data_IF_754827198053
#
_entry.id   IF_754827198053
#
_cell.length_a   1.000
_cell.length_b   1.000
_cell.length_c   1.000
_cell.angle_alpha   90.00
_cell.angle_beta   90.00
_cell.angle_gamma   90.00
#
_symmetry.space_group_name_H-M   'P 1'
#
loop_
_entity.id
_entity.type
_entity.pdbx_description
1 polymer ?
#
# COMPACT_ATOMS: atom_id res chain seq x y z
N UNK A 1 -31.01 -5.98 -15.76
CA UNK A 1 -29.97 -5.11 -15.39
C UNK A 1 -30.46 -3.59 -14.82
N UNK A 2 -30.70 -3.73 -13.82
CA UNK A 2 -30.85 -2.29 -12.98
C UNK A 2 -29.74 -2.28 -12.15
N UNK A 3 -29.06 -1.03 -12.44
CA UNK A 3 -28.48 -0.60 -11.67
C UNK A 3 -28.57 -0.12 -10.48
N UNK A 4 -28.58 -0.37 -9.15
CA UNK A 4 -29.17 0.49 -8.09
C UNK A 4 -27.54 1.27 -7.73
N UNK A 5 -28.38 2.90 -7.54
CA UNK A 5 -27.43 3.96 -7.02
C UNK A 5 -27.84 3.81 -5.40
N UNK A 6 -26.69 3.76 -4.93
CA UNK A 6 -26.50 4.08 -3.31
C UNK A 6 -26.42 5.50 -3.37
N UNK A 7 -27.52 5.89 -2.44
CA UNK A 7 -27.52 7.52 -1.88
C UNK A 7 -26.76 7.62 -0.19
N UNK A 8 -26.12 8.65 -0.26
CA UNK A 8 -25.42 8.69 1.04
C UNK A 8 -25.67 9.91 1.39
N UNK A 9 -26.77 9.88 2.58
CA UNK A 9 -26.87 10.84 3.50
C UNK A 9 -26.59 11.52 4.90
N UNK A 10 -25.70 12.09 4.84
CA UNK A 10 -24.79 13.18 6.17
C UNK A 10 -26.03 13.59 6.85
N UNK A 11 -26.27 13.35 8.06
CA UNK A 11 -26.99 13.53 9.21
C UNK A 11 -25.77 14.65 10.25
N UNK A 12 -26.00 15.96 10.27
CA UNK A 12 -24.96 16.76 11.10
C UNK A 12 -26.11 17.14 12.35
N UNK A 13 -25.56 16.56 13.66
CA UNK A 13 -25.57 16.99 15.01
C UNK A 13 -24.59 17.91 15.44
N UNK A 14 -25.52 19.15 16.26
CA UNK A 14 -24.85 20.74 16.88
C UNK A 14 -25.44 19.92 18.19
N UNK A 15 -23.99 19.75 19.12
CA UNK A 15 -23.96 19.77 20.58
C UNK A 15 -23.95 20.50 21.38
N UNK A 16 -25.13 21.62 22.19
CA UNK A 16 -24.75 22.57 23.00
C UNK A 16 -23.40 22.78 24.19
N UNK A 17 -22.92 23.78 23.91
CA UNK A 17 -21.42 24.03 24.78
C UNK A 17 -22.08 24.04 26.20
N UNK A 18 -21.81 23.27 27.24
CA UNK A 18 -21.84 23.01 28.26
C UNK A 18 -20.51 24.02 29.13
N UNK A 19 -21.51 24.75 29.78
CA UNK A 19 -20.29 25.76 30.99
C UNK A 19 -20.58 24.87 31.98
N UNK A 20 -19.42 25.32 33.02
CA UNK A 20 -19.65 24.01 34.08
C UNK A 20 -19.82 24.44 35.70
N UNK A 21 -21.31 24.95 35.11
CA UNK A 21 -22.05 25.15 36.10
C UNK A 21 -23.83 25.26 36.10
N UNK A 22 -24.38 23.70 36.07
CA UNK A 22 -25.35 23.44 36.50
C UNK A 22 -25.58 21.66 36.28
N UNK A 23 -25.65 21.27 38.06
CA UNK A 23 -25.97 20.01 38.14
C UNK A 23 -28.13 19.58 37.86
N UNK A 24 -27.98 19.64 36.59
CA UNK A 24 -29.10 19.06 36.03
C UNK A 24 -29.53 18.06 35.11
N UNK A 25 -29.99 16.90 35.20
CA UNK A 25 -30.12 15.78 34.04
C UNK A 25 -30.67 16.31 33.27
N UNK A 26 -30.87 16.41 32.10
CA UNK A 26 -31.41 16.88 30.79
C UNK A 26 -31.37 15.64 30.20
N UNK A 27 -32.92 15.59 29.41
CA UNK A 27 -33.38 14.46 28.73
C UNK A 27 -33.65 15.10 27.48
N UNK A 28 -33.23 14.67 26.15
CA UNK A 28 -32.60 15.54 25.54
C UNK A 28 -33.50 14.73 24.29
N UNK A 29 -34.60 14.80 23.70
CA UNK A 29 -35.73 13.81 22.50
C UNK A 29 -35.67 14.49 21.49
N UNK A 30 -35.45 14.40 20.40
CA UNK A 30 -35.17 14.87 18.69
C UNK A 30 -36.04 14.01 17.91
N UNK A 31 -37.11 14.34 17.91
CA UNK A 31 -37.82 13.76 16.82
C UNK A 31 -37.24 14.36 15.06
N UNK A 32 -36.69 13.79 14.59
CA UNK A 32 -36.57 13.72 12.96
C UNK A 32 -38.03 12.85 11.99
N UNK A 33 -38.75 13.90 11.26
CA UNK A 33 -39.35 13.67 11.00
C UNK A 33 -39.25 13.93 8.86
N UNK A 34 -38.87 12.60 8.10
CA UNK A 34 -38.52 13.06 6.84
C UNK A 34 -39.78 12.41 6.31
N UNK A 35 -40.74 13.50 5.99
CA UNK A 35 -41.72 13.09 4.98
C UNK A 35 -41.50 13.56 3.77
N UNK A 36 -40.90 13.19 2.56
CA UNK A 36 -41.21 13.58 0.88
C UNK A 36 -40.93 12.56 0.65
N UNK A 37 -42.31 12.11 -0.58
CA UNK A 37 -42.81 11.24 -1.27
C UNK A 37 -42.48 12.05 -2.45
N UNK A 38 -41.20 11.33 -3.71
CA UNK A 38 -40.99 11.91 -5.29
C UNK A 38 -41.34 10.52 -6.22
N UNK A 39 -42.23 10.87 -6.91
CA UNK A 39 -42.79 10.03 -7.89
C UNK A 39 -42.00 9.84 -9.19
N UNK A 40 -41.90 8.79 -9.72
CA UNK A 40 -40.62 8.35 -10.85
C UNK A 40 -40.41 9.39 -11.96
N UNK A 41 -41.35 10.76 -12.80
CA UNK A 41 -41.28 10.89 -13.71
C UNK A 41 -40.39 12.80 -13.06
N UNK A 42 -39.51 13.15 -12.79
CA UNK A 42 -39.33 14.67 -12.67
C UNK A 42 -37.84 14.92 -13.15
N UNK A 43 -37.26 15.45 -14.04
CA UNK A 43 -35.76 15.80 -14.44
C UNK A 43 -35.73 17.11 -13.57
N UNK A 44 -34.52 17.13 -12.76
CA UNK A 44 -34.23 18.32 -11.95
C UNK A 44 -32.70 18.35 -12.59
N UNK A 45 -32.36 19.54 -12.58
CA UNK A 45 -31.09 19.88 -12.85
C UNK A 45 -30.13 20.00 -11.84
N UNK A 46 -28.92 19.77 -11.91
CA UNK A 46 -27.63 19.58 -11.40
C UNK A 46 -27.18 20.99 -11.47
N UNK A 47 -27.28 21.85 -10.56
CA UNK A 47 -26.46 23.23 -11.15
C UNK A 47 -25.70 23.41 -9.15
N UNK A 48 -24.57 23.24 -9.61
CA UNK A 48 -23.21 23.93 -8.74
C UNK A 48 -23.64 24.43 -7.46
N UNK A 49 -23.22 23.95 -6.23
CA UNK A 49 -22.87 24.19 -4.78
C UNK A 49 -21.48 23.84 -4.33
N UNK A 50 -20.61 23.53 -5.04
CA UNK A 50 -19.11 23.18 -4.11
C UNK A 50 -18.15 24.85 -4.13
N UNK A 51 -18.93 26.04 -4.42
CA UNK A 51 -18.28 27.12 -3.97
C UNK A 51 -18.31 27.58 -2.18
N UNK A 52 -19.81 26.85 -1.53
CA UNK A 52 -20.55 27.00 -0.42
C UNK A 52 -19.95 25.97 0.45
N UNK A 53 -19.51 24.67 0.28
CA UNK A 53 -19.08 23.63 0.73
C UNK A 53 -17.47 23.74 1.55
N UNK A 54 -16.37 24.44 0.40
CA UNK A 54 -15.48 25.02 0.91
C UNK A 54 -15.27 25.88 1.87
N UNK A 55 -16.41 26.76 1.53
CA UNK A 55 -15.94 28.02 2.79
C UNK A 55 -16.49 27.76 4.37
N UNK A 56 -17.47 26.84 4.06
CA UNK A 56 -17.73 26.06 5.38
C UNK A 56 -16.76 25.57 5.96
N UNK A 57 -16.16 24.40 5.45
CA UNK A 57 -14.66 23.83 5.71
C UNK A 57 -13.34 24.18 5.86
N UNK A 58 -13.37 25.64 5.11
CA UNK A 58 -11.78 26.95 5.87
C UNK A 58 -12.55 27.50 6.96
N UNK A 59 -13.97 27.54 7.27
CA UNK A 59 -13.68 27.99 8.76
C UNK A 59 -14.27 27.13 9.50
N UNK A 60 -14.43 25.82 9.99
CA UNK A 60 -13.85 24.60 10.98
C UNK A 60 -12.41 24.24 10.83
N UNK A 61 -11.72 24.49 9.99
CA UNK A 61 -10.41 24.24 10.30
C UNK A 61 -9.53 24.99 11.35
N UNK A 62 -10.10 25.66 12.06
CA UNK A 62 -9.94 26.74 12.98
C UNK A 62 -10.62 26.28 14.72
N UNK A 63 -10.99 24.94 14.64
CA UNK A 63 -11.57 24.67 16.21
C UNK A 63 -10.96 22.89 16.29
N UNK A 64 -10.24 22.98 17.09
CA UNK A 64 -9.72 21.38 17.66
C UNK A 64 -10.93 20.94 17.91
N UNK A 65 -11.92 19.97 17.67
CA UNK A 65 -12.43 18.66 17.82
C UNK A 65 -12.45 17.21 17.77
N UNK A 66 -12.62 17.18 17.89
CA UNK A 66 -12.18 14.85 17.88
C UNK A 66 -13.32 14.59 16.95
N UNK A 67 -13.69 13.85 16.20
CA UNK A 67 -14.54 13.22 15.61
C UNK A 67 -14.90 12.21 15.56
N UNK A 68 -16.04 11.73 15.63
CA UNK A 68 -16.93 10.42 15.48
C UNK A 68 -18.04 10.42 14.51
N UNK A 69 -17.49 9.89 13.12
CA UNK A 69 -18.26 9.38 12.33
C UNK A 69 -18.82 8.54 12.06
N UNK A 70 -20.33 8.35 12.18
CA UNK A 70 -21.30 6.85 12.10
C UNK A 70 -21.60 6.93 10.75
N UNK A 71 -21.51 5.48 10.21
CA UNK A 71 -22.04 5.09 9.06
C UNK A 71 -23.47 4.25 9.24
N UNK A 72 -24.62 4.32 8.64
CA UNK A 72 -25.41 3.93 8.60
C UNK A 72 -25.84 3.34 7.23
N UNK A 73 -26.02 2.17 7.16
CA UNK A 73 -25.90 1.38 6.15
C UNK A 73 -27.92 1.05 5.98
N UNK A 74 -28.60 1.42 5.21
CA UNK A 74 -29.77 0.43 4.52
C UNK A 74 -29.59 -0.67 3.99
N UNK A 75 -30.27 -1.59 4.39
CA UNK A 75 -30.59 -2.82 3.36
C UNK A 75 -32.27 -2.89 3.32
N UNK A 76 -32.76 -3.29 2.71
CA UNK A 76 -33.91 -3.67 2.44
C UNK A 76 -35.03 -2.28 2.98
N UNK A 77 -36.04 -2.92 1.92
CA UNK A 77 -37.16 -1.46 1.66
C UNK A 77 -37.92 -1.57 3.00
N UNK A 78 -37.61 -0.91 3.83
CA UNK A 78 -38.87 -0.46 5.54
C UNK A 78 -37.78 0.26 6.13
N UNK A 79 -38.29 1.56 6.45
CA UNK A 79 -37.79 2.76 7.11
C UNK A 79 -38.14 2.17 8.46
N UNK A 80 -37.45 2.09 9.09
CA UNK A 80 -37.47 1.92 10.97
C UNK A 80 -36.86 2.61 11.19
N UNK A 81 -37.65 3.77 12.17
CA UNK A 81 -37.63 4.69 13.28
C UNK A 81 -36.18 4.71 14.40
N UNK A 82 -35.25 4.55 14.49
CA UNK A 82 -34.31 4.19 15.28
C UNK A 82 -34.17 5.64 16.51
N UNK A 83 -34.76 5.72 17.60
CA UNK A 83 -34.78 6.15 18.59
C UNK A 83 -33.55 5.81 19.60
N UNK A 84 -32.46 7.06 19.72
CA UNK A 84 -31.58 6.78 20.87
C UNK A 84 -31.77 7.63 21.60
N UNK A 85 -31.78 6.90 22.67
CA UNK A 85 -31.38 7.88 24.32
C UNK A 85 -30.14 7.56 25.10
N UNK A 86 -29.70 8.81 25.37
CA UNK A 86 -28.02 8.82 26.03
C UNK A 86 -28.84 8.85 27.31
N UNK A 87 -28.44 8.23 28.50
CA UNK A 87 -28.08 8.51 29.73
C UNK A 87 -27.23 8.47 30.46
N UNK A 88 -26.37 9.63 30.62
CA UNK A 88 -25.40 9.78 31.21
C UNK A 88 -25.48 9.56 32.45
N UNK A 89 -24.88 8.70 33.57
CA UNK A 89 -25.00 8.15 34.67
C UNK A 89 -23.38 9.12 34.93
N UNK A 90 -23.29 9.68 36.41
CA UNK A 90 -22.24 10.63 36.79
C UNK A 90 -22.57 10.02 38.31
N UNK A 91 -21.36 8.42 38.66
CA UNK A 91 -20.66 8.04 40.20
C UNK A 91 -19.75 7.65 39.39
N UNK A 92 -18.29 7.97 40.41
CA UNK A 92 -17.20 7.29 40.40
C UNK A 92 -16.77 5.98 40.48
N UNK A 93 -15.80 5.68 39.60
CA UNK A 93 -15.05 4.55 39.63
C UNK A 93 -16.21 3.50 38.52
N UNK A 94 -15.47 2.42 37.56
CA UNK A 94 -15.49 1.84 36.77
C UNK A 94 -16.80 3.34 35.48
N UNK A 95 -16.20 2.71 34.20
CA UNK A 95 -16.98 3.22 32.88
C UNK A 95 -17.53 2.03 32.14
N UNK A 96 -18.76 1.76 32.70
CA UNK A 96 -19.46 1.04 31.73
C UNK A 96 -20.97 1.84 30.75
N UNK A 97 -20.83 2.11 29.55
CA UNK A 97 -21.88 2.71 29.10
C UNK A 97 -22.40 1.36 28.38
N UNK A 98 -23.80 1.36 28.77
CA UNK A 98 -25.02 0.26 27.74
C UNK A 98 -25.43 1.02 27.18
N UNK A 99 -25.44 0.54 25.96
CA UNK A 99 -26.34 1.28 25.08
C UNK A 99 -27.52 -0.33 24.58
N UNK A 100 -28.82 0.08 24.94
CA UNK A 100 -30.04 -0.55 24.39
C UNK A 100 -30.87 0.14 23.40
N UNK A 101 -30.49 -1.18 22.82
CA UNK A 101 -31.63 -1.18 21.26
C UNK A 101 -32.61 -1.75 21.41
N UNK A 102 -33.64 -1.41 21.45
CA UNK A 102 -34.62 -2.05 21.64
C UNK A 102 -35.95 -1.72 20.03
N UNK A 103 -36.17 -3.16 19.16
CA UNK A 103 -36.64 -2.73 18.16
C UNK A 103 -38.39 -3.29 18.70
N UNK A 104 -39.48 -2.24 18.35
CA UNK A 104 -40.71 -2.99 18.46
C UNK A 104 -41.16 -3.81 17.53
N UNK A 105 -40.48 -5.05 17.39
CA UNK A 105 -40.74 -6.19 17.04
C UNK A 105 -39.85 -7.09 16.85
N UNK A 106 -40.44 -8.31 17.62
CA UNK A 106 -39.66 -9.78 17.56
C UNK A 106 -38.43 -9.77 18.09
N UNK A 107 -38.22 -10.97 19.25
CA UNK A 107 -37.63 -11.35 20.45
C UNK A 107 -36.64 -11.59 20.01
N UNK A 108 -35.28 -10.74 19.87
CA UNK A 108 -33.69 -10.38 19.56
C UNK A 108 -33.26 -8.72 20.30
N UNK A 109 -33.13 -8.89 21.72
CA UNK A 109 -32.56 -7.98 22.23
C UNK A 109 -30.75 -8.01 21.82
N UNK A 110 -30.34 -6.80 21.28
CA UNK A 110 -28.63 -7.31 20.78
C UNK A 110 -28.56 -6.17 22.04
N UNK A 111 -27.53 -6.64 22.95
CA UNK A 111 -26.44 -6.07 23.71
C UNK A 111 -25.58 -5.75 23.46
N UNK A 112 -25.25 -4.56 23.18
CA UNK A 112 -23.40 -4.15 22.79
C UNK A 112 -22.79 -3.70 24.31
N UNK A 113 -22.02 -4.29 24.80
CA UNK A 113 -21.12 -3.93 25.99
C UNK A 113 -19.77 -3.30 25.04
N UNK A 114 -19.27 -2.10 25.42
CA UNK A 114 -17.93 -1.38 25.61
C UNK A 114 -17.01 -1.25 26.60
N UNK A 115 -16.41 -2.06 26.52
CA UNK A 115 -15.30 -2.28 27.65
C UNK A 115 -13.93 -1.73 26.96
N UNK A 116 -13.92 -0.02 27.70
CA UNK A 116 -12.23 0.66 27.50
C UNK A 116 -11.27 0.56 28.60
N UNK A 117 -10.32 -0.17 28.28
CA UNK A 117 -9.23 -0.27 29.18
C UNK A 117 -8.21 0.93 29.38
N UNK A 118 -7.76 1.26 29.77
CA UNK A 118 -6.80 2.51 29.71
C UNK A 118 -5.11 2.31 29.85
N UNK A 119 -4.82 0.94 29.65
CA UNK A 119 -3.16 0.71 29.54
C UNK A 119 -3.16 0.33 28.29
N UNK A 120 -3.45 0.13 26.83
CA UNK A 120 -3.07 -0.35 25.67
C UNK A 120 -3.97 0.39 24.58
N UNK A 121 -3.21 0.91 23.24
CA UNK A 121 -4.52 1.54 22.22
C UNK A 121 -4.52 0.21 21.63
N UNK A 122 -5.54 -0.39 21.98
CA UNK A 122 -6.51 -1.60 21.30
C UNK A 122 -7.82 -1.81 21.79
N UNK A 123 -9.05 -0.92 20.84
CA UNK A 123 -10.02 -1.47 20.72
C UNK A 123 -10.54 -2.79 20.27
N UNK A 124 -10.63 -3.29 21.51
CA UNK A 124 -11.68 -4.42 20.89
C UNK A 124 -12.69 -4.42 20.66
N UNK A 125 -13.73 -5.01 19.69
CA UNK A 125 -14.69 -5.11 19.18
C UNK A 125 -14.96 -6.60 19.01
N UNK A 126 -15.60 -6.32 20.39
CA UNK A 126 -16.20 -7.97 20.02
C UNK A 126 -17.74 -8.25 19.95
N UNK A 127 -18.03 -8.77 18.97
CA UNK A 127 -19.44 -9.09 18.84
C UNK A 127 -19.71 -10.76 18.59
N UNK A 128 -20.72 -11.10 19.65
CA UNK A 128 -21.06 -12.34 19.75
C UNK A 128 -22.60 -12.09 18.91
N UNK A 129 -22.85 -13.37 17.95
CA UNK A 129 -23.89 -13.25 17.48
C UNK A 129 -24.65 -15.13 17.89
N UNK A 130 -25.36 -15.18 18.20
CA UNK A 130 -25.89 -17.19 18.18
C UNK A 130 -27.02 -17.04 17.50
N UNK A 131 -26.83 -17.95 16.51
CA UNK A 131 -26.35 -19.11 15.93
C UNK A 131 -25.40 -18.28 14.77
N UNK A 132 -23.94 -19.00 15.15
CA UNK A 132 -22.92 -19.60 14.11
C UNK A 132 -23.29 -19.19 12.52
N UNK A 133 -22.78 -17.56 12.55
CA UNK A 133 -22.08 -17.15 10.86
C UNK A 133 -20.59 -16.50 11.34
N UNK A 134 -19.36 -16.89 11.45
CA UNK A 134 -18.31 -16.03 11.83
C UNK A 134 -18.10 -15.27 10.57
N UNK A 135 -18.44 -14.29 10.84
CA UNK A 135 -17.86 -13.22 9.42
C UNK A 135 -16.90 -12.43 10.69
N UNK A 136 -15.49 -12.61 9.95
CA UNK A 136 -14.24 -12.16 10.38
C UNK A 136 -14.86 -10.68 9.54
N UNK A 137 -15.04 -10.03 10.62
CA UNK A 137 -14.40 -7.89 10.37
C UNK A 137 -13.13 -7.93 9.55
N UNK A 138 -12.91 -7.67 8.97
CA UNK A 138 -11.37 -6.99 8.16
C UNK A 138 -11.17 -6.09 9.21
N UNK A 139 -9.97 -6.88 9.81
CA UNK A 139 -9.06 -5.98 10.48
C UNK A 139 -8.63 -4.90 9.28
N UNK A 140 -9.04 -3.88 9.71
CA UNK A 140 -8.01 -2.71 8.98
C UNK A 140 -6.80 -2.02 9.64
N UNK A 141 -5.97 -2.78 8.78
CA UNK A 141 -4.87 -2.63 8.36
C UNK A 141 -4.22 -1.51 8.87
N UNK A 142 -3.93 -1.43 9.52
CA UNK A 142 -2.82 0.24 9.51
C UNK A 142 -1.90 0.31 8.21
N UNK A 143 -2.96 1.28 7.33
CA UNK A 143 -2.41 2.17 6.10
C UNK A 143 -1.10 2.40 6.72
N UNK A 144 0.12 1.80 6.23
CA UNK A 144 1.52 3.02 6.63
C UNK A 144 1.54 4.67 6.87
N UNK A 145 0.78 5.15 7.44
CA UNK A 145 0.72 6.90 7.82
C UNK A 145 1.67 7.25 8.07
N UNK A 146 2.60 7.51 6.76
CA UNK A 146 3.43 8.32 6.45
C UNK A 146 3.15 10.06 6.14
N UNK A 147 3.45 10.74 7.23
CA UNK A 147 2.83 11.77 7.11
C UNK A 147 3.92 12.75 5.82
N UNK A 148 2.57 13.92 5.57
CA UNK A 148 3.21 14.65 4.27
C UNK A 148 4.77 15.07 4.59
N UNK A 149 5.10 14.86 5.39
CA UNK A 149 6.98 15.74 6.63
C UNK A 149 7.22 14.92 6.59
N UNK A 150 7.31 13.73 6.36
CA UNK A 150 8.28 12.20 7.13
C UNK A 150 9.50 12.81 6.47
N UNK A 151 10.53 12.47 6.83
CA UNK A 151 11.70 12.54 6.17
C UNK A 151 12.58 11.48 7.13
N UNK A 152 13.45 10.52 6.36
CA UNK A 152 14.59 9.57 6.90
C UNK A 152 15.59 10.20 7.55
N UNK A 153 16.55 9.41 8.59
CA UNK A 153 17.53 9.71 8.44
C UNK A 153 18.48 9.36 7.64
N UNK A 154 19.52 10.98 7.58
CA UNK A 154 20.85 10.36 6.14
C UNK A 154 21.30 9.50 6.24
N UNK A 155 21.65 8.66 7.50
CA UNK A 155 22.69 7.83 7.99
C UNK A 155 22.16 6.43 7.99
N UNK A 156 21.62 5.47 6.65
CA UNK A 156 21.76 4.09 6.64
C UNK A 156 22.42 3.18 7.94
N UNK A 157 21.87 2.06 8.20
CA UNK A 157 21.98 1.06 9.25
C UNK A 157 22.18 -0.10 7.90
N UNK A 158 23.68 -0.64 7.44
CA UNK A 158 23.34 -1.87 6.46
C UNK A 158 22.53 -2.71 6.82
N UNK A 159 21.12 -3.76 6.67
CA UNK A 159 20.67 -4.24 7.49
C UNK A 159 20.98 -5.29 7.13
N UNK A 160 21.45 -5.74 5.59
CA UNK A 160 21.73 -7.26 4.75
C UNK A 160 23.14 -6.82 3.94
N UNK A 161 23.53 -7.90 4.01
CA UNK A 161 25.22 -7.86 3.17
C UNK A 161 26.43 -6.50 3.93
N UNK A 162 26.86 -6.03 2.99
CA UNK A 162 27.45 -5.34 3.06
C UNK A 162 29.38 -5.89 3.75
N UNK A 163 29.56 -7.41 3.99
CA UNK A 163 30.48 -7.17 3.89
C UNK A 163 31.31 -8.18 2.81
N UNK A 164 31.63 -7.01 2.27
CA UNK A 164 32.36 -7.94 0.65
C UNK A 164 30.70 -8.32 -0.14
N UNK A 165 31.09 -8.23 -2.00
CA UNK A 165 30.66 -9.52 -2.69
C UNK A 165 31.19 -10.65 -2.62
N UNK A 166 29.49 -11.54 -2.66
CA UNK A 166 29.98 -12.82 -2.61
C UNK A 166 29.35 -13.90 -2.12
N UNK A 167 29.10 -15.37 -1.72
CA UNK A 167 27.72 -16.25 -1.90
C UNK A 167 27.84 -16.82 -0.38
N UNK A 168 28.73 -16.61 0.60
CA UNK A 168 28.50 -16.99 1.83
C UNK A 168 26.98 -16.10 2.28
N UNK A 169 26.51 -16.62 3.46
CA UNK A 169 25.41 -16.11 3.72
C UNK A 169 25.07 -14.73 4.96
N UNK A 170 26.28 -13.87 4.95
CA UNK A 170 26.61 -12.75 5.57
C UNK A 170 26.98 -11.56 4.05
N UNK A 171 26.82 -12.07 3.24
CA UNK A 171 27.20 -11.52 2.06
C UNK A 171 25.96 -11.74 0.87
N UNK A 172 26.27 -10.32 -0.18
CA UNK A 172 24.97 -10.62 -1.33
C UNK A 172 26.24 -10.27 -2.48
N UNK A 173 25.46 -10.25 -3.98
CA UNK A 173 26.18 -10.44 -4.73
C UNK A 173 25.41 -9.74 -5.62
N UNK A 174 25.60 -8.58 -6.03
CA UNK A 174 24.20 -7.27 -7.08
C UNK A 174 22.79 -7.84 -6.11
N UNK A 175 22.15 -7.65 -5.57
CA UNK A 175 20.96 -7.98 -4.73
C UNK A 175 20.22 -6.90 -5.78
N UNK A 176 19.10 -6.94 -6.47
CA UNK A 176 18.00 -6.67 -7.09
C UNK A 176 17.13 -6.07 -6.62
N UNK A 177 16.18 -6.85 -6.43
CA UNK A 177 14.99 -6.75 -5.73
C UNK A 177 14.69 -6.77 -4.48
N UNK A 178 13.38 -6.43 -3.42
CA UNK A 178 13.13 -6.52 -2.48
C UNK A 178 12.07 -7.14 -2.06
N UNK A 179 11.57 -7.41 -0.98
CA UNK A 179 10.42 -7.53 0.06
C UNK A 179 10.52 -7.90 1.17
N UNK A 180 9.74 -6.55 2.12
CA UNK A 180 9.57 -5.86 3.32
C UNK A 180 8.77 -6.89 3.79
N UNK A 181 8.94 -7.93 4.65
CA UNK A 181 7.53 -8.59 5.57
C UNK A 181 8.01 -8.02 7.15
N UNK A 182 6.71 -7.05 7.06
CA UNK A 182 7.04 -6.30 8.32
C UNK A 182 6.78 -7.37 9.52
N UNK A 183 5.70 -8.48 8.99
CA UNK A 183 4.77 -9.53 10.23
C UNK A 183 5.81 -10.43 10.90
N UNK A 184 6.69 -10.77 9.35
CA UNK A 184 7.90 -12.01 9.88
C UNK A 184 9.19 -11.22 10.12
N UNK A 185 8.84 -9.80 10.34
CA UNK A 185 10.06 -9.06 10.67
C UNK A 185 11.36 -9.43 10.09
N UNK A 186 10.97 -9.44 8.66
CA UNK A 186 12.17 -10.02 7.75
C UNK A 186 12.02 -9.36 6.72
N UNK A 187 13.53 -9.48 5.73
CA UNK A 187 13.55 -9.33 4.27
C UNK A 187 13.46 -10.64 3.35
N UNK A 188 12.86 -10.24 2.50
CA UNK A 188 13.27 -11.29 1.25
C UNK A 188 14.27 -10.49 0.13
N UNK A 189 15.19 -11.11 -0.36
CA UNK A 189 16.10 -10.17 -1.15
C UNK A 189 16.39 -11.25 -2.41
N UNK A 190 16.22 -10.91 -3.19
CA UNK A 190 16.98 -11.34 -5.01
C UNK A 190 18.22 -11.38 -4.90
N UNK A 191 18.74 -12.09 -4.55
CA UNK A 191 20.56 -12.09 -4.77
C UNK A 191 21.03 -12.63 -5.85
N UNK A 192 20.83 -11.64 -6.97
CA UNK A 192 20.71 -11.97 -7.93
C UNK A 192 21.99 -12.50 -8.90
N UNK A 193 23.40 -12.09 -8.23
CA UNK A 193 24.34 -12.52 -8.48
C UNK A 193 24.72 -14.00 -8.13
N UNK A 194 23.94 -14.19 -7.34
CA UNK A 194 24.36 -16.00 -6.22
C UNK A 194 22.80 -16.51 -6.65
N UNK A 195 22.42 -16.15 -7.61
CA UNK A 195 21.08 -17.19 -8.18
C UNK A 195 20.60 -17.59 -7.43
N UNK A 196 19.81 -16.72 -6.63
CA UNK A 196 19.40 -16.92 -4.88
C UNK A 196 18.35 -15.99 -4.44
N UNK A 197 17.40 -16.65 -3.44
CA UNK A 197 16.64 -15.90 -2.72
C UNK A 197 17.17 -15.86 -1.48
N UNK A 198 17.42 -14.83 -0.80
CA UNK A 198 17.55 -14.44 0.91
C UNK A 198 16.59 -14.47 1.59
N UNK A 199 16.47 -15.14 2.76
CA UNK A 199 15.33 -14.38 3.72
C UNK A 199 16.07 -13.80 4.50
N UNK A 200 16.27 -12.64 5.19
CA UNK A 200 17.04 -12.12 6.40
C UNK A 200 16.29 -11.40 7.16
N UNK A 201 16.09 -11.94 8.44
CA UNK A 201 15.66 -11.54 9.90
C UNK A 201 16.07 -10.05 10.61
N UNK A 202 15.14 -8.93 10.76
CA UNK A 202 15.82 -8.04 11.21
C UNK A 202 16.55 -8.32 11.98
N UNK A 203 17.99 -7.67 11.98
CA UNK A 203 18.71 -7.49 13.70
C UNK A 203 19.83 -8.59 13.16
N UNK A 204 19.71 -10.05 12.39
CA UNK A 204 20.30 -10.85 12.14
C UNK A 204 21.18 -10.32 11.48
N UNK A 205 22.61 -10.86 11.86
CA UNK A 205 24.42 -10.84 11.03
C UNK A 205 24.35 -11.71 9.53
N UNK A 206 23.46 -12.28 9.62
CA UNK A 206 22.90 -13.45 8.18
C UNK A 206 22.02 -14.02 7.82
N UNK A 207 21.93 -14.49 6.47
CA UNK A 207 20.53 -14.78 5.79
C UNK A 207 20.34 -15.78 5.99
N UNK A 208 19.48 -16.20 5.12
CA UNK A 208 19.18 -18.00 5.11
C UNK A 208 18.72 -18.07 3.48
N UNK A 209 19.29 -19.11 3.16
CA UNK A 209 18.91 -19.08 1.07
C UNK A 209 17.45 -19.88 1.43
N UNK A 210 16.40 -19.39 0.62
CA UNK A 210 15.03 -19.75 0.89
C UNK A 210 14.40 -20.15 -0.60
N UNK A 211 15.27 -19.85 -1.83
CA UNK A 211 14.73 -20.55 -2.77
C UNK A 211 15.82 -20.78 -3.89
N UNK A 212 16.31 -21.28 -4.56
CA UNK A 212 17.58 -21.18 -5.35
C UNK A 212 18.39 -21.95 -4.46
N UNK A 213 19.52 -21.49 -4.69
CA UNK A 213 21.02 -22.02 -4.39
C UNK A 213 21.12 -23.36 -4.94
N UNK A 214 21.13 -24.16 -5.79
CA UNK A 214 21.12 -25.52 -6.30
C UNK A 214 22.13 -25.08 -7.51
N UNK A 215 22.68 -24.30 -7.59
CA UNK A 215 23.48 -23.56 -9.17
C UNK A 215 22.58 -23.04 -10.18
N UNK A 216 23.37 -22.08 -10.44
CA UNK A 216 22.84 -21.20 -11.72
C UNK A 216 22.20 -22.66 -12.86
N UNK A 217 20.86 -22.34 -13.23
CA UNK A 217 20.72 -22.98 -14.49
C UNK A 217 18.86 -23.11 -14.30
N UNK A 218 18.29 -23.70 -15.54
CA UNK A 218 16.89 -23.60 -15.79
C UNK A 218 16.06 -24.71 -15.32
N UNK A 219 16.37 -25.85 -14.38
CA UNK A 219 15.72 -27.04 -13.32
C UNK A 219 14.86 -25.99 -12.73
N UNK A 220 13.77 -26.65 -12.47
CA UNK A 220 12.73 -26.57 -11.45
C UNK A 220 12.83 -25.87 -10.19
N UNK A 221 14.38 -26.47 -9.35
CA UNK A 221 14.96 -25.93 -8.22
C UNK A 221 16.28 -25.05 -8.31
N UNK A 222 16.30 -24.52 -9.70
CA UNK A 222 17.62 -23.59 -9.88
C UNK A 222 17.01 -22.25 -10.47
N UNK A 223 17.74 -21.06 -9.97
CA UNK A 223 17.18 -19.51 -10.61
C UNK A 223 18.01 -19.58 -11.43
N UNK A 224 17.95 -18.62 -12.07
CA UNK A 224 19.05 -17.35 -12.83
C UNK A 224 18.86 -16.14 -13.03
N UNK A 225 19.62 -15.73 -12.52
CA UNK A 225 19.28 -14.04 -11.82
C UNK A 225 18.30 -13.56 -11.48
N UNK A 226 17.42 -14.29 -10.64
CA UNK A 226 16.47 -13.82 -10.34
C UNK A 226 16.50 -12.28 -9.80
N UNK A 227 15.54 -11.35 -10.61
CA UNK A 227 15.48 -9.63 -10.55
C UNK A 227 14.18 -9.57 -9.05
N UNK A 228 13.63 -9.95 -9.23
CA UNK A 228 12.43 -9.73 -8.09
C UNK A 228 11.59 -10.79 -6.72
N UNK A 229 11.38 -10.39 -6.06
CA UNK A 229 10.39 -11.31 -5.54
C UNK A 229 9.20 -11.03 -4.28
N UNK A 230 8.01 -11.07 -4.37
CA UNK A 230 6.99 -11.18 -3.49
C UNK A 230 6.39 -12.40 -2.75
N UNK A 231 5.99 -11.72 -1.88
CA UNK A 231 5.33 -13.17 -1.00
C UNK A 231 3.50 -13.01 -1.89
N UNK A 232 3.29 -14.24 -1.58
CA UNK A 232 1.30 -14.87 -1.94
C UNK A 232 0.99 -14.26 -0.83
N UNK A 233 -0.37 -14.12 -1.04
CA UNK A 233 -1.50 -13.29 -0.28
C UNK A 233 -1.19 -14.05 1.48
N UNK A 234 -1.16 -15.41 0.93
CA UNK A 234 -1.51 -16.11 2.32
C UNK A 234 0.16 -16.36 3.13
N UNK A 235 1.16 -15.33 2.57
CA UNK A 235 2.70 -15.63 2.92
C UNK A 235 3.38 -17.17 3.09
N UNK A 236 2.73 -18.22 2.12
CA UNK A 236 3.13 -19.46 1.92
C UNK A 236 4.08 -19.72 1.01
N UNK A 237 3.87 -19.14 -0.17
CA UNK A 237 5.48 -18.69 -1.04
C UNK A 237 5.37 -17.61 -1.65
N UNK A 238 6.90 -17.91 -2.04
CA UNK A 238 7.51 -16.62 -2.73
C UNK A 238 7.08 -16.67 -4.38
N UNK A 239 7.10 -15.45 -5.13
CA UNK A 239 6.68 -15.59 -6.45
C UNK A 239 7.69 -14.80 -7.06
N UNK A 240 8.51 -15.60 -7.78
CA UNK A 240 9.88 -15.17 -7.97
C UNK A 240 10.54 -14.61 -9.70
N UNK A 241 10.69 -13.69 -9.95
CA UNK A 241 11.07 -13.61 -11.37
C UNK A 241 12.14 -13.39 -11.66
N UNK A 242 12.11 -15.11 -12.50
CA UNK A 242 13.75 -15.46 -12.55
C UNK A 242 14.19 -14.82 -14.47
N UNK A 243 14.21 -14.14 -14.06
CA UNK A 243 14.50 -13.17 -15.31
C UNK A 243 15.64 -13.87 -16.61
N UNK A 244 16.80 -14.35 -16.23
CA UNK A 244 17.84 -15.02 -17.21
C UNK A 244 17.21 -16.52 -17.49
N UNK A 245 15.54 -17.03 -17.20
CA UNK A 245 15.19 -18.05 -17.18
C UNK A 245 13.57 -17.80 -18.06
N UNK A 246 13.35 -16.49 -18.53
CA UNK A 246 12.46 -16.05 -18.94
C UNK A 246 11.41 -16.69 -18.01
N UNK A 247 10.90 -16.15 -17.16
CA UNK A 247 9.32 -16.99 -16.52
C UNK A 247 9.89 -16.44 -15.02
N UNK A 248 8.24 -16.25 -14.63
CA UNK A 248 7.86 -16.31 -12.79
C UNK A 248 7.62 -17.56 -12.52
N UNK A 249 8.11 -18.20 -11.02
CA UNK A 249 7.94 -19.31 -10.63
C UNK A 249 7.72 -18.97 -9.44
N UNK A 250 6.81 -19.88 -8.73
CA UNK A 250 6.01 -20.15 -6.95
C UNK A 250 6.98 -20.86 -6.40
N UNK A 251 7.79 -20.68 -5.35
CA UNK A 251 7.97 -21.70 -4.31
C UNK A 251 7.45 -21.70 -3.21
N UNK A 252 7.49 -23.00 -2.72
CA UNK A 252 6.79 -23.24 -1.71
C UNK A 252 8.16 -22.85 0.02
N UNK A 253 7.28 -21.70 0.90
CA UNK A 253 8.51 -21.46 2.30
C UNK A 253 8.43 -22.76 3.11
N UNK A 254 7.38 -23.72 2.98
CA UNK A 254 7.17 -24.50 3.90
C UNK A 254 7.95 -26.00 3.15
N UNK A 255 7.60 -26.10 1.64
CA UNK A 255 8.19 -27.78 1.49
C UNK A 255 8.92 -27.32 -0.04
N UNK A 256 9.95 -27.22 0.07
CA UNK A 256 11.23 -26.57 -1.01
C UNK A 256 10.60 -28.16 -1.93
N UNK A 257 9.90 -29.21 -2.35
CA UNK A 257 9.54 -29.66 -3.31
C UNK A 257 8.41 -29.29 -3.95
N UNK A 258 7.54 -28.25 -3.15
CA UNK A 258 6.47 -27.49 -3.94
C UNK A 258 6.96 -26.03 -4.43
N UNK A 259 7.24 -26.55 -6.37
CA UNK A 259 7.81 -25.31 -6.80
C UNK A 259 7.39 -25.62 -8.30
N UNK A 260 6.36 -24.50 -8.73
CA UNK A 260 6.27 -24.53 -10.56
C UNK A 260 6.34 -23.51 -10.65
N UNK A 261 6.74 -23.38 -12.18
CA UNK A 261 6.82 -22.46 -13.33
C UNK A 261 5.15 -21.94 -13.14
N UNK A 262 5.08 -20.71 -12.99
CA UNK A 262 3.45 -19.99 -13.09
C UNK A 262 3.69 -19.20 -14.21
N UNK A 263 4.25 -18.26 -14.66
CA UNK A 263 4.13 -17.74 -15.83
C UNK A 263 5.18 -18.31 -17.35
N UNK A 264 5.35 -18.73 -17.97
CA UNK A 264 6.25 -18.84 -18.62
C UNK A 264 6.48 -18.15 -19.74
N UNK A 265 7.68 -18.21 -20.50
CA UNK A 265 7.96 -17.01 -21.66
C UNK A 265 8.19 -15.32 -21.26
N UNK A 266 8.10 -14.69 -20.23
CA UNK A 266 7.88 -13.55 -19.50
C UNK A 266 9.14 -13.14 -19.24
N UNK A 267 9.77 -12.30 -20.00
CA UNK A 267 11.21 -11.25 -19.58
C UNK A 267 10.60 -10.60 -18.22
N UNK A 268 10.45 -10.95 -17.29
CA UNK A 268 9.51 -10.45 -16.11
C UNK A 268 10.91 -9.18 -15.37
N UNK A 269 10.24 -8.27 -14.93
CA UNK A 269 11.23 -7.21 -14.15
C UNK A 269 11.19 -7.00 -12.88
N UNK A 270 9.82 -7.08 -12.62
CA UNK A 270 8.86 -6.60 -11.51
C UNK A 270 7.85 -7.05 -11.04
N UNK A 271 7.38 -7.46 -9.95
CA UNK A 271 6.27 -7.72 -9.36
C UNK A 271 5.68 -7.40 -8.20
N UNK A 272 3.94 -7.46 -8.24
CA UNK A 272 3.27 -6.62 -7.21
C UNK A 272 2.49 -7.75 -6.88
N UNK A 273 2.02 -8.00 -5.82
CA UNK A 273 0.96 -8.69 -5.32
C UNK A 273 -0.18 -7.74 -4.51
N UNK A 274 -1.68 -7.38 -4.77
CA UNK A 274 -2.27 -6.59 -3.98
C UNK A 274 -3.06 -8.00 -3.18
N UNK A 275 -3.84 -6.72 -2.13
CA UNK A 275 -4.93 -8.01 -0.88
C UNK A 275 -5.39 -8.80 -1.60
N UNK A 276 -6.10 -8.62 -2.79
CA UNK A 276 -6.83 -9.61 -3.63
C UNK A 276 -6.22 -11.18 -3.94
N UNK A 277 -4.83 -11.27 -4.34
CA UNK A 277 -3.83 -12.08 -4.21
C UNK A 277 -4.00 -12.54 -6.03
N UNK A 278 -3.84 -10.68 -6.65
CA UNK A 278 -4.11 -10.81 -7.88
C UNK A 278 -2.25 -10.26 -8.26
N UNK A 279 -1.76 -11.56 -8.62
CA UNK A 279 -0.17 -10.83 -9.54
C UNK A 279 -0.20 -9.77 -10.74
N UNK A 280 0.65 -8.79 -10.28
CA UNK A 280 1.29 -7.82 -11.54
C UNK A 280 2.73 -7.89 -11.41
N UNK A 281 2.65 -8.42 -12.97
CA UNK A 281 4.18 -8.66 -13.43
C UNK A 281 4.56 -7.27 -14.81
N UNK A 282 5.91 -6.96 -14.86
CA UNK A 282 6.21 -6.08 -15.49
C UNK A 282 6.80 -6.75 -16.52
N UNK A 283 6.64 -6.75 -17.78
CA UNK A 283 7.87 -7.67 -19.12
C UNK A 283 8.13 -6.32 -19.85
N UNK A 284 9.36 -6.38 -20.10
CA UNK A 284 9.87 -5.72 -20.36
C UNK A 284 10.10 -6.04 -22.27
N UNK A 285 10.43 -7.33 -22.55
CA UNK A 285 10.35 -8.03 -23.96
C UNK A 285 9.03 -7.56 -24.38
N UNK A 286 7.69 -7.45 -23.68
CA UNK A 286 6.47 -6.85 -24.47
C UNK A 286 5.71 -5.65 -24.37
N UNK A 287 6.70 -4.85 -23.49
CA UNK A 287 6.71 -3.21 -22.96
C UNK A 287 5.60 -3.20 -22.48
N UNK A 288 4.68 -4.35 -21.53
CA UNK A 288 3.63 -4.02 -21.02
C UNK A 288 3.73 -4.48 -19.19
N UNK A 289 2.37 -4.28 -18.72
CA UNK A 289 2.31 -4.92 -17.14
C UNK A 289 1.24 -5.67 -17.78
N UNK A 290 1.31 -7.21 -17.39
CA UNK A 290 -0.23 -7.45 -17.25
C UNK A 290 -0.98 -8.14 -15.52
N UNK A 291 -1.79 -8.49 -15.28
CA UNK A 291 -2.38 -8.79 -13.95
C UNK A 291 -2.90 -10.30 -14.48
N UNK A 292 -2.59 -10.86 -13.55
CA UNK A 292 -2.85 -12.37 -12.91
C UNK A 292 -3.48 -12.81 -12.09
N UNK A 293 -4.89 -13.23 -12.23
CA UNK A 293 -5.57 -13.49 -11.23
C UNK A 293 -5.95 -15.08 -11.20
N UNK A 294 -6.19 -15.90 -9.95
CA UNK A 294 -6.05 -16.80 -9.50
C UNK A 294 -7.50 -17.70 -10.59
N UNK A 295 -7.35 -18.64 -11.20
CA UNK A 295 -8.22 -19.01 -12.61
C UNK A 295 -8.27 -18.87 -13.73
N UNK A 296 -7.85 -17.36 -13.67
CA UNK A 296 -7.79 -17.03 -14.95
C UNK A 296 -6.03 -18.17 -15.95
N UNK A 297 -5.67 -18.42 -17.01
CA UNK A 297 -5.19 -19.01 -17.68
C UNK A 297 -4.26 -18.49 -18.27
N UNK A 298 -4.90 -16.63 -18.26
CA UNK A 298 -3.47 -15.96 -19.33
C UNK A 298 -3.76 -14.50 -18.54
N UNK A 299 -2.95 -13.76 -18.42
CA UNK A 299 -2.78 -12.73 -18.28
C UNK A 299 -3.20 -11.23 -18.78
N UNK A 300 -4.01 -10.30 -18.05
CA UNK A 300 -4.71 -8.94 -18.55
C UNK A 300 -3.86 -7.75 -18.77
N UNK A 301 -3.74 -7.27 -19.94
CA UNK A 301 -2.50 -6.59 -19.85
C UNK A 301 -3.23 -5.08 -19.27
N UNK A 302 -2.94 -4.76 -18.90
CA UNK A 302 -3.24 -3.23 -17.68
C UNK A 302 -2.83 -2.26 -17.82
N UNK A 303 -1.46 -2.12 -18.58
CA UNK A 303 -0.44 -0.95 -18.94
C UNK A 303 0.17 -1.63 -20.31
N UNK A 304 0.30 -0.01 -20.61
CA UNK A 304 1.20 -0.29 -22.34
C UNK A 304 0.60 -1.56 -23.06
N UNK A 305 1.47 -2.19 -23.61
CA UNK A 305 0.92 -3.49 -24.73
C UNK A 305 0.72 -2.68 -26.32
N UNK A 306 0.93 -1.42 -26.04
CA UNK A 306 0.83 -0.74 -27.29
C UNK A 306 2.41 -0.01 -28.30
N UNK A 307 2.70 -1.80 -28.38
CA UNK A 307 4.42 -1.73 -28.60
C UNK A 307 5.03 -0.21 -27.97
N UNK A 308 6.87 -0.75 -27.91
CA UNK A 308 7.60 0.40 -27.70
C UNK A 308 7.52 1.79 -28.05
N UNK A 309 7.36 2.73 -26.83
CA UNK A 309 7.61 3.93 -27.46
C UNK A 309 7.11 5.05 -26.13
N UNK A 310 7.29 6.19 -26.03
CA UNK A 310 7.15 7.42 -25.12
C UNK A 310 5.77 7.67 -25.51
N UNK A 311 4.82 7.41 -26.33
CA UNK A 311 2.98 7.71 -26.00
C UNK A 311 2.36 7.38 -24.54
N UNK A 312 1.73 8.16 -23.80
CA UNK A 312 1.25 7.46 -22.69
C UNK A 312 0.85 6.70 -23.02
N UNK A 313 0.42 5.97 -23.89
CA UNK A 313 -0.11 4.53 -23.98
C UNK A 313 0.94 3.37 -24.13
N UNK A 314 1.95 4.05 -24.00
CA UNK A 314 3.19 2.77 -24.79
C UNK A 314 4.21 2.55 -23.47
N UNK A 315 5.01 2.05 -23.18
CA UNK A 315 5.89 1.80 -22.54
C UNK A 315 7.27 1.60 -22.98
N UNK A 316 8.21 1.70 -22.77
CA UNK A 316 10.09 1.35 -23.08
C UNK A 316 10.50 0.92 -21.89
N UNK A 317 10.91 -0.53 -21.75
CA UNK A 317 11.62 -1.27 -20.37
C UNK A 317 10.88 -1.08 -19.63
N UNK A 318 9.87 -1.04 -19.37
CA UNK A 318 9.06 -1.28 -17.85
C UNK A 318 9.80 -2.13 -16.61
N UNK A 319 10.53 -1.44 -15.78
CA UNK A 319 11.24 -2.02 -14.85
C UNK A 319 10.19 -2.80 -13.80
N UNK A 320 10.67 -1.70 -12.05
CA UNK A 320 10.05 -2.26 -11.50
C UNK A 320 8.41 -1.38 -11.06
N UNK A 321 7.32 -2.40 -10.15
CA UNK A 321 6.02 -1.70 -10.31
C UNK A 321 4.95 -1.57 -8.69
N UNK A 322 4.62 -0.67 -8.48
CA UNK A 322 3.82 -0.54 -7.46
C UNK A 322 2.19 -0.75 -7.56
N UNK A 323 1.69 -1.42 -6.89
CA UNK A 323 0.28 -1.43 -7.20
C UNK A 323 -0.35 -1.15 -5.54
N UNK A 324 -1.04 0.37 -6.37
CA UNK A 324 -2.32 1.25 -4.73
C UNK A 324 -3.43 -0.04 -4.84
N UNK A 325 -3.57 0.46 -3.20
CA UNK A 325 -4.96 -0.02 -2.84
C UNK A 325 -6.49 0.19 -3.53
N UNK A 326 -6.21 1.05 -4.53
CA UNK A 326 -7.75 1.41 -5.83
C UNK A 326 -6.97 0.35 -7.32
N UNK A 327 -6.27 -0.21 -7.30
CA UNK A 327 -5.29 -1.22 -8.04
C UNK A 327 -5.00 -0.24 -9.23
N UNK A 328 -4.50 1.18 -9.27
CA UNK A 328 -3.55 1.55 -9.99
C UNK A 328 -2.37 1.14 -10.05
N UNK A 329 -1.87 0.89 -11.36
CA UNK A 329 -0.33 0.65 -11.30
C UNK A 329 0.50 1.52 -11.87
N UNK A 330 1.13 1.82 -10.71
CA UNK A 330 2.85 2.80 -11.16
C UNK A 330 4.21 1.85 -11.73
N UNK A 331 4.75 2.73 -12.69
CA UNK A 331 5.53 2.08 -13.38
C UNK A 331 7.09 2.86 -13.59
N UNK A 332 8.23 2.39 -13.49
CA UNK A 332 9.39 3.25 -13.97
C UNK A 332 9.39 2.33 -15.29
N UNK A 333 9.16 3.61 -15.87
CA UNK A 333 9.42 3.38 -17.67
C UNK A 333 10.69 3.58 -17.75
N UNK A 334 11.60 3.43 -17.71
CA UNK A 334 12.90 3.18 -17.25
C UNK A 334 13.45 3.78 -18.21
N UNK A 335 13.64 3.63 -19.74
CA UNK A 335 13.98 3.93 -20.89
C UNK A 335 13.44 4.98 -21.41
N UNK A 336 12.37 5.22 -21.11
CA UNK A 336 11.83 7.21 -21.17
C UNK A 336 11.46 7.93 -19.76
N UNK A 337 13.07 7.41 -19.00
CA UNK A 337 12.89 8.34 -18.39
C UNK A 337 12.06 8.77 -16.62
N UNK A 338 10.69 7.88 -16.99
CA UNK A 338 9.51 8.37 -16.31
C UNK A 338 9.03 7.33 -15.29
N UNK A 339 8.47 8.11 -14.67
CA UNK A 339 7.44 7.18 -13.98
C UNK A 339 5.77 7.38 -14.51
N UNK A 340 4.87 6.52 -14.71
CA UNK A 340 3.38 6.72 -15.34
C UNK A 340 2.18 5.72 -14.06
N UNK A 341 1.54 6.53 -13.85
CA UNK A 341 0.59 5.79 -13.06
C UNK A 341 -0.64 5.38 -13.89
N UNK A 342 -0.93 4.54 -13.62
CA UNK A 342 -2.18 4.07 -14.88
C UNK A 342 -3.25 3.27 -13.92
N UNK A 343 -4.72 3.92 -14.00
CA UNK A 343 -5.73 3.59 -13.51
C UNK A 343 -6.46 1.93 -13.76
N UNK A 344 -7.15 1.73 -13.02
CA UNK A 344 -8.05 0.30 -13.60
C UNK A 344 -8.44 0.76 -14.78
N UNK A 345 -8.06 -0.52 -15.69
CA UNK A 345 -9.05 0.23 -16.86
C UNK A 345 -8.96 1.19 -17.59
N UNK A 346 -7.64 1.88 -17.22
CA UNK A 346 -7.41 2.79 -18.62
C UNK A 346 -6.84 2.67 -19.77
N UNK A 347 -6.92 3.43 -20.90
CA UNK A 347 -6.10 3.15 -21.96
C UNK A 347 -5.10 4.23 -21.85
N UNK A 348 -4.58 4.71 -21.38
CA UNK A 348 -3.40 5.44 -21.55
C UNK A 348 -3.20 5.58 -19.73
N UNK A 349 -1.52 5.43 -19.80
CA UNK A 349 -1.49 6.22 -18.63
C UNK A 349 -1.22 8.04 -18.26
N UNK A 350 -0.89 8.10 -16.51
CA UNK A 350 -0.34 9.88 -16.53
C UNK A 350 0.90 9.95 -16.09
N UNK A 351 1.34 11.10 -16.55
CA UNK A 351 2.54 11.29 -15.85
C UNK A 351 2.76 11.39 -14.18
N UNK A 352 3.34 10.88 -13.61
CA UNK A 352 3.12 11.17 -12.40
C UNK A 352 4.87 11.84 -11.80
N UNK A 353 5.81 11.17 -12.08
CA UNK A 353 7.28 11.68 -12.02
C UNK A 353 7.70 11.67 -13.47
N UNK A 354 7.84 12.97 -14.03
CA UNK A 354 8.60 13.24 -15.03
C UNK A 354 9.97 12.91 -14.65
N UNK A 355 10.86 12.42 -15.22
CA UNK A 355 12.14 12.15 -14.51
C UNK A 355 13.14 13.99 -15.04
N UNK A 356 13.80 13.94 -14.08
CA UNK A 356 14.51 15.18 -14.57
C UNK A 356 15.63 15.27 -15.69
N UNK A 357 15.08 15.88 -16.94
CA UNK A 357 16.18 16.06 -18.20
C UNK A 357 16.43 17.37 -18.14
N UNK A 358 18.42 16.97 -17.48
CA UNK A 358 19.03 18.01 -17.86
C UNK A 358 20.11 17.64 -18.97
N UNK A 359 19.85 18.45 -19.40
CA UNK A 359 20.91 18.55 -20.80
C UNK A 359 21.85 19.05 -20.79
N UNK A 360 22.41 19.69 -19.33
CA UNK A 360 23.50 20.32 -19.10
C UNK A 360 24.33 19.25 -18.12
N UNK A 361 23.85 18.32 -17.56
CA UNK A 361 24.78 17.17 -16.59
C UNK A 361 23.64 16.39 -16.92
N UNK A 362 24.39 15.11 -17.34
CA UNK A 362 24.07 13.63 -17.46
C UNK A 362 23.95 13.07 -15.93
N UNK A 363 24.62 13.25 -14.70
CA UNK A 363 24.39 13.09 -13.56
C UNK A 363 23.70 13.58 -12.91
N UNK A 364 22.68 14.20 -13.24
CA UNK A 364 21.33 14.84 -12.65
C UNK A 364 19.97 14.13 -13.60
N UNK A 365 20.59 13.52 -14.41
CA UNK A 365 19.04 12.76 -15.27
C UNK A 365 18.62 11.39 -14.42
N UNK A 366 16.99 11.73 -14.20
CA UNK A 366 16.72 10.47 -13.08
C UNK A 366 16.40 9.03 -13.92
N UNK A 367 17.30 8.46 -14.10
CA UNK A 367 16.72 7.12 -14.64
C UNK A 367 15.80 5.91 -13.27
N UNK A 368 14.57 5.74 -13.80
CA UNK A 368 14.09 5.20 -13.04
C UNK A 368 14.13 3.85 -12.68
N UNK A 369 14.21 3.08 -11.78
CA UNK A 369 14.33 1.76 -11.19
C UNK A 369 13.18 0.99 -10.55
N UNK A 370 13.08 1.22 -9.09
CA UNK A 370 12.17 1.04 -8.14
C UNK A 370 11.41 2.21 -8.32
N UNK A 371 10.19 1.79 -7.42
CA UNK A 371 9.08 2.74 -7.13
C UNK A 371 8.11 2.33 -6.44
N UNK A 372 7.66 3.06 -5.25
CA UNK A 372 6.87 2.81 -4.36
C UNK A 372 6.04 4.43 -3.75
N UNK A 373 4.95 4.01 -3.29
CA UNK A 373 3.85 5.30 -3.05
C UNK A 373 3.46 5.19 -1.88
N UNK A 374 3.68 6.04 -0.69
CA UNK A 374 2.69 6.24 0.02
C UNK A 374 1.30 6.48 0.08
N UNK A 375 0.50 6.67 1.43
CA UNK A 375 -1.02 6.77 1.30
C UNK A 375 -0.99 8.05 1.06
N UNK A 376 -0.04 9.24 1.21
CA UNK A 376 -0.78 10.68 0.74
C UNK A 376 -0.50 10.83 -1.18
N UNK A 377 -0.35 9.98 -1.42
CA UNK A 377 0.17 9.77 -3.35
C UNK A 377 1.81 10.64 -3.42
N UNK A 378 2.25 10.43 -2.25
CA UNK A 378 3.89 10.98 -2.88
C UNK A 378 4.72 9.69 -3.15
N UNK A 379 5.39 9.74 -4.39
CA UNK A 379 6.26 8.97 -5.44
C UNK A 379 7.66 9.02 -4.89
N UNK A 380 7.88 7.69 -4.96
CA UNK A 380 9.58 7.53 -4.33
C UNK A 380 10.64 6.75 -5.37
N UNK A 381 11.13 7.10 -5.44
CA UNK A 381 11.95 6.12 -7.16
C UNK A 381 13.21 6.55 -6.69
N UNK A 382 13.72 4.61 -6.55
CA UNK A 382 15.46 4.97 -6.69
C UNK A 382 15.60 5.48 -8.30
N UNK A 383 16.50 5.87 -8.05
CA UNK A 383 17.58 6.17 -9.36
C UNK A 383 18.91 6.13 -9.75
N UNK A 384 19.12 5.04 -10.72
CA UNK A 384 20.01 4.46 -10.82
C UNK A 384 21.98 5.46 -11.39
N UNK A 385 21.30 6.56 -12.19
CA UNK A 385 22.32 7.23 -12.46
C UNK A 385 22.29 8.78 -11.58
N UNK A 386 21.56 9.11 -10.92
CA UNK A 386 22.09 10.18 -9.47
C UNK A 386 22.22 9.48 -8.24
N UNK A 387 22.09 8.12 -8.01
CA UNK A 387 22.79 7.60 -7.15
C UNK A 387 21.59 8.22 -5.57
N UNK A 388 20.20 8.11 -6.04
CA UNK A 388 19.36 9.03 -4.85
C UNK A 388 18.11 8.43 -4.78
N UNK A 389 17.34 8.42 -3.74
CA UNK A 389 16.00 8.22 -3.75
C UNK A 389 15.13 9.64 -4.23
N UNK A 390 14.58 9.85 -5.13
CA UNK A 390 14.30 10.97 -4.98
C UNK A 390 12.35 10.62 -5.05
N UNK A 391 11.77 11.76 -4.29
CA UNK A 391 10.28 11.75 -4.02
C UNK A 391 9.70 13.37 -5.34
N UNK A 392 8.64 12.60 -5.78
CA UNK A 392 7.17 14.04 -5.88
C UNK A 392 6.59 13.63 -5.23
N UNK A 393 6.17 15.04 -5.00
CA UNK A 393 4.59 14.79 -3.83
C UNK A 393 3.56 14.95 -4.48
N UNK A 394 2.29 14.35 -4.25
CA UNK A 394 1.26 14.02 -5.50
C UNK A 394 0.56 15.10 -6.65
N UNK A 395 0.76 15.03 -7.86
CA UNK A 395 0.97 16.11 -8.91
C UNK A 395 2.05 17.43 -8.61
N UNK A 396 3.12 17.04 -8.25
CA UNK A 396 4.44 17.86 -8.36
C UNK A 396 4.88 17.70 -9.70
N UNK A 397 5.54 18.55 -10.72
CA UNK A 397 6.23 19.09 -11.42
C UNK A 397 7.64 18.38 -11.33
N UNK A 398 8.36 18.75 -9.97
CA UNK A 398 9.41 18.67 -9.86
C UNK A 398 9.90 17.24 -8.45
N UNK A 399 10.85 16.62 -8.82
CA UNK A 399 11.07 16.18 -7.31
C UNK A 399 12.22 16.39 -6.67
N UNK A 400 12.31 15.88 -5.63
CA UNK A 400 13.34 16.68 -4.41
C UNK A 400 14.07 15.42 -3.88
N UNK A 401 15.38 15.37 -4.14
CA UNK A 401 16.29 14.25 -3.53
C UNK A 401 15.94 13.94 -2.09
N UNK A 402 15.68 12.47 -1.37
CA UNK A 402 15.12 12.71 0.55
C UNK A 402 16.27 11.99 0.77
N UNK A 403 17.15 11.33 0.13
CA UNK A 403 18.01 10.03 0.50
C UNK A 403 19.31 9.74 -0.55
N UNK A 404 20.28 9.70 -0.06
CA UNK A 404 21.65 9.51 -1.32
C UNK A 404 22.23 10.99 -1.34
N UNK A 405 23.27 10.85 -1.76
CA UNK A 405 24.36 11.84 -2.37
C UNK A 405 24.48 11.98 -3.56
N UNK A 406 24.49 12.97 -4.30
CA UNK A 406 24.86 13.03 -5.97
C UNK A 406 26.14 12.05 -6.63
N UNK A 407 27.32 12.02 -5.29
CA UNK A 407 28.33 11.52 -5.64
C UNK A 407 27.51 9.69 -5.17
N UNK A 408 28.44 8.87 -6.30
CA UNK A 408 28.53 7.29 -5.68
C UNK A 408 29.26 7.51 -4.52
N UNK A 409 28.96 6.39 -3.35
CA UNK A 409 30.11 6.32 -2.36
C UNK A 409 29.27 4.84 -1.58
N UNK A 410 30.16 4.36 -0.97
CA UNK A 410 29.52 3.29 -0.07
C UNK A 410 29.62 3.72 1.77
N UNK A 411 29.14 5.57 1.60
CA UNK A 411 29.41 5.87 3.67
C UNK A 411 27.38 5.68 3.72
N UNK A 412 27.46 5.39 4.92
CA UNK A 412 25.94 5.63 4.86
C UNK A 412 24.79 6.59 4.67
N UNK A 413 25.58 7.56 4.41
CA UNK A 413 24.61 8.68 3.15
C UNK A 413 24.68 8.20 1.72
N UNK A 414 25.60 7.37 1.66
CA UNK A 414 25.73 7.44 0.07
C UNK A 414 25.31 6.48 -0.59
N UNK A 415 25.27 6.29 -1.83
CA UNK A 415 24.25 4.56 -2.63
C UNK A 415 25.27 4.74 -3.81
N UNK A 416 25.10 3.19 -4.90
CA UNK A 416 25.71 3.50 -5.61
C UNK A 416 24.94 2.15 -6.40
N UNK A 417 24.13 3.01 -7.72
CA UNK A 417 23.16 2.34 -8.20
C UNK A 417 21.88 1.78 -7.55
N UNK A 418 21.11 2.25 -6.71
CA UNK A 418 20.09 1.93 -5.91
C UNK A 418 19.05 1.68 -6.66
N UNK A 419 18.75 0.17 -6.74
CA UNK A 419 17.69 -0.79 -7.88
C UNK A 419 16.21 -0.69 -7.64
N UNK A 420 15.95 -0.90 -6.06
CA UNK A 420 14.96 -1.59 -5.30
C UNK A 420 14.69 -1.00 -4.19
N UNK A 421 13.26 -0.09 -3.79
CA UNK A 421 12.81 0.34 -2.86
C UNK A 421 11.14 -0.39 -1.83
N UNK A 422 11.42 -0.28 -0.92
CA UNK A 422 10.33 -0.83 -0.22
C UNK A 422 10.17 0.09 1.20
N UNK A 423 8.94 0.08 1.67
CA UNK A 423 8.63 0.47 3.10
C UNK A 423 8.43 -0.97 4.10
N UNK A 424 9.00 -0.15 5.17
CA UNK A 424 8.62 -1.25 6.08
C UNK A 424 6.89 -0.43 6.72
N UNK A 425 6.15 -1.62 7.79
CA UNK A 425 4.74 -0.51 8.36
C UNK A 425 4.84 0.42 9.16
N UNK A 426 6.63 0.36 9.81
CA UNK A 426 6.51 1.92 10.48
C UNK A 426 7.03 3.36 9.20
N UNK A 427 6.90 2.66 8.27
CA UNK A 427 7.64 4.00 6.94
C UNK A 427 9.00 3.98 7.82
N UNK A 428 9.46 2.92 7.84
CA UNK A 428 11.22 3.38 7.63
C UNK A 428 11.83 2.77 5.91
N UNK A 429 12.27 3.29 5.28
CA UNK A 429 12.30 2.82 3.79
C UNK A 429 14.09 2.12 3.69
N UNK A 430 13.54 1.05 3.17
CA UNK A 430 14.73 0.29 2.51
C UNK A 430 14.76 0.05 0.93
N UNK A 431 16.49 0.31 0.96
CA UNK A 431 16.99 0.55 -0.38
C UNK A 431 17.68 -0.68 -0.58
N UNK A 432 18.05 -1.45 -2.14
CA UNK A 432 18.83 -1.80 -2.57
C UNK A 432 19.80 -1.14 -3.04
N UNK A 433 20.94 -1.42 -2.49
CA UNK A 433 22.19 -0.59 -2.71
C UNK A 433 22.99 -1.42 -3.59
N UNK A 434 22.81 -1.86 -5.01
CA UNK A 434 23.14 -3.05 -5.88
C UNK A 434 24.37 -3.09 -5.99
N UNK A 435 25.30 -1.96 -5.93
CA UNK A 435 26.79 -2.15 -6.79
C UNK A 435 27.82 -1.92 -5.11
N UNK A 436 26.81 -1.90 -4.10
CA UNK A 436 27.72 -1.77 -2.80
C UNK A 436 27.12 -3.14 -1.88
N UNK A 437 26.63 -3.98 -2.43
CA UNK A 437 26.10 -5.47 -2.48
C UNK A 437 25.50 -5.48 -0.82
N UNK A 438 24.21 -4.69 -0.55
CA UNK A 438 23.71 -4.37 0.93
C UNK A 438 22.47 -4.20 0.52
N UNK A 439 21.98 -3.99 1.70
CA UNK A 439 20.36 -3.57 1.56
C UNK A 439 20.73 -2.31 3.03
N UNK A 440 20.14 -1.12 2.44
CA UNK A 440 20.06 -0.20 3.62
C UNK A 440 19.10 0.67 4.11
N UNK A 441 19.08 0.66 5.65
CA UNK A 441 17.36 1.41 6.21
C UNK A 441 17.70 2.29 6.75
N UNK A 442 16.97 3.30 5.92
CA UNK A 442 16.51 4.54 6.53
C UNK A 442 15.26 4.43 7.57
N UNK A 443 15.85 5.10 8.84
CA UNK A 443 14.98 5.00 9.70
C UNK A 443 14.16 6.48 9.81
N UNK A 444 12.55 6.61 9.85
CA UNK A 444 12.06 8.16 10.43
C UNK A 444 12.83 9.36 10.73
N UNK A 445 12.63 9.70 10.61
CA UNK A 445 13.69 11.30 11.70
C UNK A 445 12.32 11.54 12.11
N UNK A 446 12.10 11.41 14.00
CA UNK A 446 11.46 11.82 14.68
C UNK A 446 11.49 12.96 15.43
N UNK A 447 12.53 13.91 15.09
CA UNK A 447 13.26 15.03 15.65
C UNK A 447 12.72 16.56 14.94
#
# INVERSE_FOLDING_TARGET
MIFEEKRVFFLDFRLPKYSNSDKTTTTTTTTVNMNNRVGPDESVEVNSNTTRLQRLYAQFRKQKLLWIVFLVICIDVVISVVTITVLMNKTEREKTSTIDITTPTSTSAITMEITTSTSTPTSIITTTTSPSSTTTSEQLIPSVIIDKNTKWKKDAVTVAGGNGDGSELNQLNQPWGIHVDSDDHSIYIADTGNHRIVRWEFGANKGETVAGGNGQGSAVDQLNYPNDVVLDKEKKYLIICDYKNTRVIKWSLQNSQDRQVLIPGIYCFGLAMNNNGDLYTSDWGAWQVTRWQQGYEEGKVVAGGNGKGSQLNQLDEPKYIFVDKDHSVYIADYMNNRVTKWMENANEGSLVAPGQVSNENPDTMVHPRGVVVDHEGNIYVSSESSHQIIRWSAGAAEGMSVIGEKQSGSEPTQLQDPHDLSFDQQGNLYVVDRNNHRIQKFAIDRD
#
